data_IF_217282150817
#
_entry.id   IF_217282150817
#
_cell.length_a   1.000
_cell.length_b   1.000
_cell.length_c   1.000
_cell.angle_alpha   90.00
_cell.angle_beta   90.00
_cell.angle_gamma   90.00
#
_symmetry.space_group_name_H-M   'P 1'
#
loop_
_entity.id
_entity.type
_entity.pdbx_description
1 polymer ?
#
# COMPACT_ATOMS: atom_id res chain seq x y z
N UNK A 1 -35.07 46.15 -34.32
CA UNK A 1 -33.77 46.39 -33.10
C UNK A 1 -33.99 45.16 -31.89
N UNK A 2 -33.45 43.79 -32.39
CA UNK A 2 -33.11 42.36 -31.59
C UNK A 2 -31.87 42.31 -31.13
N UNK A 3 -31.72 42.51 -29.56
CA UNK A 3 -30.47 42.19 -28.98
C UNK A 3 -30.54 41.78 -28.55
N UNK A 4 -31.29 40.01 -27.96
CA UNK A 4 -31.50 39.13 -27.31
C UNK A 4 -30.75 37.45 -27.57
N UNK A 5 -31.14 37.64 -28.89
CA UNK A 5 -31.09 35.65 -28.86
C UNK A 5 -29.08 35.50 -29.04
N UNK A 6 -28.36 35.52 -29.01
CA UNK A 6 -26.68 35.77 -29.20
C UNK A 6 -26.55 35.75 -27.96
N UNK A 7 -27.00 36.98 -26.70
CA UNK A 7 -26.11 36.51 -25.24
C UNK A 7 -26.98 35.75 -24.52
N UNK A 8 -28.38 34.97 -24.88
CA UNK A 8 -28.37 33.81 -24.17
C UNK A 8 -27.86 32.13 -24.65
N UNK A 9 -26.91 32.22 -26.14
CA UNK A 9 -26.78 31.12 -26.42
C UNK A 9 -25.56 31.18 -25.91
N UNK A 10 -24.55 32.11 -25.65
CA UNK A 10 -23.45 32.33 -24.99
C UNK A 10 -23.64 32.09 -23.41
N UNK A 11 -24.64 32.55 -22.53
CA UNK A 11 -25.11 31.81 -20.96
C UNK A 11 -24.79 30.54 -21.04
N UNK A 12 -25.79 30.18 -22.11
CA UNK A 12 -26.22 28.14 -22.04
C UNK A 12 -24.99 27.33 -21.96
N UNK A 13 -23.79 28.66 -23.24
CA UNK A 13 -22.69 27.37 -23.55
C UNK A 13 -21.75 27.33 -22.31
N UNK A 14 -21.38 28.44 -21.20
CA UNK A 14 -20.83 28.74 -19.95
C UNK A 14 -21.36 27.82 -18.90
N UNK A 15 -23.00 27.41 -18.46
CA UNK A 15 -23.72 26.65 -17.39
C UNK A 15 -23.07 25.01 -17.82
N UNK A 16 -23.26 25.05 -19.30
CA UNK A 16 -22.63 23.49 -19.53
C UNK A 16 -21.26 23.29 -19.32
N UNK A 17 -20.20 24.62 -19.61
CA UNK A 17 -18.94 24.02 -19.73
C UNK A 17 -18.36 23.72 -17.88
N UNK A 18 -19.44 24.20 -16.98
CA UNK A 18 -19.01 24.84 -15.55
C UNK A 18 -19.51 22.98 -14.85
N UNK A 19 -20.86 22.53 -15.57
CA UNK A 19 -21.48 21.43 -15.04
C UNK A 19 -20.98 20.22 -15.51
N UNK A 20 -20.07 20.48 -16.48
CA UNK A 20 -19.05 19.15 -17.14
C UNK A 20 -17.83 18.98 -16.05
N UNK A 21 -17.29 20.61 -16.03
CA UNK A 21 -16.43 20.41 -14.97
C UNK A 21 -16.45 20.21 -13.32
N UNK A 22 -17.92 20.33 -13.23
CA UNK A 22 -18.25 19.64 -11.53
C UNK A 22 -18.42 18.58 -11.66
N UNK A 23 -18.56 17.60 -12.45
CA UNK A 23 -19.00 16.48 -12.38
C UNK A 23 -17.49 15.18 -12.86
N UNK A 24 -16.89 16.35 -13.32
CA UNK A 24 -15.29 15.48 -13.16
C UNK A 24 -14.96 15.87 -12.03
N UNK A 25 -14.98 16.58 -10.96
CA UNK A 25 -14.33 16.78 -9.44
C UNK A 25 -14.79 15.57 -8.82
N UNK A 26 -15.82 15.61 -9.03
CA UNK A 26 -16.35 14.26 -7.81
C UNK A 26 -15.96 12.57 -8.09
N UNK A 27 -15.16 12.56 -9.94
CA UNK A 27 -14.76 11.63 -9.94
C UNK A 27 -12.89 11.29 -9.07
N UNK A 28 -12.26 12.08 -8.36
CA UNK A 28 -11.18 12.08 -7.87
C UNK A 28 -11.42 11.91 -6.38
N UNK A 29 -12.58 11.94 -5.81
CA UNK A 29 -12.36 11.59 -4.09
C UNK A 29 -12.53 10.07 -4.21
N UNK A 30 -11.33 9.24 -4.34
CA UNK A 30 -11.70 8.16 -3.91
C UNK A 30 -12.41 7.90 -2.85
N UNK A 31 -13.15 6.86 -2.88
CA UNK A 31 -13.59 6.58 -1.25
C UNK A 31 -12.64 6.05 -0.50
N UNK A 32 -12.46 7.01 0.32
CA UNK A 32 -11.57 6.58 1.41
C UNK A 32 -11.75 5.46 2.26
N UNK A 33 -13.19 4.76 2.54
CA UNK A 33 -13.38 4.06 3.21
C UNK A 33 -13.15 2.12 2.21
N UNK A 34 -13.25 2.26 0.75
CA UNK A 34 -12.99 1.08 0.14
C UNK A 34 -11.53 1.41 0.17
N UNK A 35 -10.62 2.32 0.21
CA UNK A 35 -8.93 2.03 0.39
C UNK A 35 -8.77 1.52 1.49
N UNK A 36 -9.72 2.00 2.78
CA UNK A 36 -9.14 1.59 4.07
C UNK A 36 -9.57 0.03 4.64
N UNK A 37 -10.32 -0.24 3.66
CA UNK A 37 -11.26 -1.94 3.48
C UNK A 37 -9.53 -2.51 2.94
N UNK A 38 -9.29 -2.24 1.51
CA UNK A 38 -8.11 -2.55 0.76
C UNK A 38 -7.34 -2.82 1.94
N UNK A 39 -6.90 -1.59 2.34
CA UNK A 39 -5.36 -1.63 3.49
C UNK A 39 -5.47 -2.48 4.06
N UNK A 40 -6.69 -2.33 5.13
CA UNK A 40 -6.78 -3.45 6.31
C UNK A 40 -6.46 -4.57 5.76
N UNK A 41 -7.59 -5.24 4.68
CA UNK A 41 -6.95 -6.84 3.97
C UNK A 41 -5.80 -7.35 3.78
N UNK A 42 -4.95 -6.29 3.28
CA UNK A 42 -3.42 -6.68 2.86
C UNK A 42 -2.69 -6.14 3.75
N UNK A 43 -2.93 -5.58 5.05
CA UNK A 43 -2.01 -5.99 6.80
C UNK A 43 -2.49 -6.86 7.32
N UNK A 44 -3.83 -7.50 7.06
CA UNK A 44 -3.77 -8.77 7.55
C UNK A 44 -3.09 -10.31 7.33
N UNK A 45 -3.24 -9.85 5.69
CA UNK A 45 -2.47 -10.60 5.22
C UNK A 45 -0.97 -10.77 5.39
N UNK A 46 -0.26 -9.69 5.78
CA UNK A 46 0.63 -9.51 6.41
C UNK A 46 1.51 -9.84 7.74
N UNK A 47 0.22 -9.85 8.90
CA UNK A 47 0.36 -10.47 9.97
C UNK A 47 0.93 -11.82 9.91
N UNK A 48 0.98 -12.85 9.79
CA UNK A 48 1.90 -14.12 9.99
C UNK A 48 3.30 -14.23 9.23
N UNK A 49 3.33 -13.15 8.36
CA UNK A 49 4.60 -12.99 7.89
C UNK A 49 5.97 -11.92 8.96
N UNK A 50 5.16 -10.67 9.61
CA UNK A 50 5.57 -10.08 10.55
C UNK A 50 5.71 -11.56 11.98
N UNK A 51 4.46 -12.03 12.03
CA UNK A 51 4.92 -12.97 12.91
C UNK A 51 6.10 -14.33 12.86
N UNK A 52 6.26 -14.69 11.46
CA UNK A 52 7.32 -15.67 11.29
C UNK A 52 8.68 -14.40 11.34
N UNK A 53 8.76 -13.57 11.25
CA UNK A 53 10.03 -12.28 11.09
C UNK A 53 11.02 -12.20 12.44
N UNK A 54 9.35 -11.67 13.37
CA UNK A 54 9.37 -11.44 14.72
C UNK A 54 10.08 -12.92 15.64
N UNK A 55 9.43 -14.05 15.42
CA UNK A 55 9.69 -15.28 16.04
C UNK A 55 11.40 -15.61 15.56
N UNK A 56 11.57 -15.56 14.66
CA UNK A 56 13.09 -16.08 13.92
C UNK A 56 13.75 -14.88 14.60
N UNK A 57 13.66 -13.52 15.22
CA UNK A 57 14.24 -12.44 15.54
C UNK A 57 14.59 -12.98 17.34
N UNK A 58 13.57 -12.99 17.55
CA UNK A 58 13.37 -13.64 19.09
C UNK A 58 15.00 -14.77 19.53
N UNK A 59 14.25 -16.01 18.83
CA UNK A 59 15.16 -17.45 18.96
C UNK A 59 16.53 -17.16 18.65
N UNK A 60 17.08 -16.51 17.41
CA UNK A 60 18.05 -15.99 16.76
C UNK A 60 19.30 -14.79 16.86
N UNK A 61 18.57 -14.22 17.80
CA UNK A 61 19.01 -12.34 17.98
C UNK A 61 19.42 -11.69 16.58
N UNK A 62 18.49 -12.32 15.56
CA UNK A 62 19.12 -11.51 14.16
C UNK A 62 17.68 -11.79 13.62
N UNK A 63 17.39 -11.08 12.26
CA UNK A 63 16.57 -10.93 11.38
C UNK A 63 16.87 -11.86 10.01
N UNK A 64 16.17 -12.47 9.94
CA UNK A 64 16.29 -13.10 8.72
C UNK A 64 16.63 -12.69 7.21
N UNK A 65 17.93 -12.54 6.56
CA UNK A 65 18.66 -12.52 5.73
C UNK A 65 18.06 -12.88 4.51
N UNK A 66 18.09 -14.41 3.99
CA UNK A 66 17.59 -15.02 3.02
C UNK A 66 16.22 -16.04 3.70
N UNK A 67 15.67 -16.21 2.34
CA UNK A 67 14.12 -17.13 2.40
C UNK A 67 14.68 -18.74 3.68
N UNK A 68 15.81 -18.89 2.93
CA UNK A 68 16.74 -20.33 3.48
C UNK A 68 16.95 -20.35 4.88
N UNK A 69 17.09 -18.56 5.43
CA UNK A 69 16.85 -18.73 7.44
C UNK A 69 15.47 -19.04 7.35
N UNK A 70 14.05 -19.00 7.08
CA UNK A 70 13.12 -19.08 7.30
C UNK A 70 12.79 -20.83 7.18
N UNK A 71 13.96 -21.82 6.71
CA UNK A 71 13.44 -23.47 6.46
C UNK A 71 12.91 -23.78 7.15
N UNK A 72 11.73 -24.46 7.25
CA UNK A 72 11.54 -25.45 8.46
C UNK A 72 10.07 -24.56 9.69
N UNK A 73 10.57 -23.28 9.17
CA UNK A 73 9.50 -22.26 10.07
C UNK A 73 8.61 -21.67 9.33
N UNK A 74 8.17 -21.50 8.06
CA UNK A 74 7.18 -21.42 6.94
C UNK A 74 6.08 -21.47 7.49
N UNK A 75 5.03 -21.24 7.96
CA UNK A 75 3.89 -21.37 8.40
C UNK A 75 3.21 -21.81 6.93
N UNK A 76 2.05 -22.80 7.19
CA UNK A 76 1.39 -23.33 5.99
C UNK A 76 0.96 -22.54 4.96
N UNK A 77 0.55 -22.41 3.95
CA UNK A 77 0.07 -21.14 3.03
C UNK A 77 1.08 -20.18 3.05
N UNK A 78 1.85 -20.37 3.21
CA UNK A 78 3.29 -18.83 3.27
C UNK A 78 4.24 -19.70 2.50
N UNK A 79 4.29 -18.89 1.42
CA UNK A 79 6.16 -19.41 0.47
C UNK A 79 6.87 -17.69 0.21
N UNK A 80 8.20 -18.44 0.95
CA UNK A 80 9.02 -17.56 0.72
C UNK A 80 10.34 -18.04 -0.19
N UNK A 81 10.67 -16.55 -0.74
CA UNK A 81 11.99 -17.44 -2.09
C UNK A 81 12.47 -15.93 -1.82
N UNK A 82 13.71 -16.86 -1.97
CA UNK A 82 14.98 -14.99 -2.70
C UNK A 82 14.38 -14.81 -3.63
N UNK A 83 14.66 -13.70 -4.31
CA UNK A 83 14.64 -12.58 -5.35
C UNK A 83 15.76 -11.24 -5.63
N UNK A 84 16.52 -11.56 -6.09
CA UNK A 84 17.69 -10.85 -5.53
C UNK A 84 18.11 -10.40 -3.91
N UNK A 85 17.99 -9.51 -3.49
CA UNK A 85 18.47 -8.89 -2.21
C UNK A 85 16.74 -8.94 -1.35
N UNK A 86 16.05 -9.06 -1.82
CA UNK A 86 14.93 -9.07 -1.28
C UNK A 86 14.25 -10.80 -0.83
N UNK A 87 13.20 -10.85 0.18
CA UNK A 87 12.54 -12.31 0.09
C UNK A 87 10.74 -11.83 0.01
N UNK A 88 10.96 -12.56 -1.40
CA UNK A 88 9.20 -12.69 -1.35
C UNK A 88 8.51 -13.57 -0.70
N UNK A 89 7.50 -13.19 0.07
CA UNK A 89 6.49 -13.51 0.50
C UNK A 89 5.05 -13.56 -0.44
N UNK A 90 4.83 -15.32 -0.87
CA UNK A 90 3.35 -15.61 -1.25
C UNK A 90 2.66 -16.05 -0.53
N UNK A 91 1.73 -14.75 -0.36
CA UNK A 91 0.27 -15.39 0.56
C UNK A 91 -0.83 -15.90 0.19
N UNK A 92 -0.79 -16.59 -1.01
CA UNK A 92 -2.29 -16.70 -2.02
C UNK A 92 -3.16 -15.97 -2.59
N UNK A 93 -2.81 -14.71 -2.00
CA UNK A 93 -3.49 -13.54 -2.69
C UNK A 93 -2.31 -12.67 -3.26
N UNK A 94 -2.26 -12.52 -4.93
CA UNK A 94 -1.21 -11.78 -5.11
C UNK A 94 -1.89 -9.90 -5.23
N UNK A 95 -1.05 -9.00 -5.44
CA UNK A 95 0.38 -9.58 -5.61
C UNK A 95 1.75 -9.62 -3.95
N UNK A 96 2.20 -10.23 -4.28
CA UNK A 96 3.12 -11.02 -2.69
C UNK A 96 3.57 -9.77 -2.26
N UNK A 97 4.24 -10.01 -0.81
CA UNK A 97 4.65 -8.76 -0.01
C UNK A 97 6.53 -9.26 -0.33
N UNK A 98 7.03 -7.82 -0.19
CA UNK A 98 8.82 -8.04 -0.31
C UNK A 98 9.42 -7.80 0.76
N UNK A 99 9.80 -8.18 1.41
CA UNK A 99 10.36 -8.03 2.93
C UNK A 99 12.01 -7.49 2.33
N UNK A 100 12.09 -6.41 2.67
CA UNK A 100 13.66 -5.93 2.85
C UNK A 100 13.97 -5.97 4.27
N UNK A 101 15.94 -5.84 4.50
CA UNK A 101 16.08 -5.68 6.04
C UNK A 101 16.49 -4.29 5.68
N UNK A 102 16.78 -3.44 6.49
CA UNK A 102 17.29 -1.69 6.88
C UNK A 102 18.65 -2.05 6.65
N UNK A 103 19.20 -0.47 6.40
CA UNK A 103 20.36 -0.96 6.31
C UNK A 103 21.35 -1.06 7.48
N UNK A 104 21.04 -0.70 8.22
CA UNK A 104 21.93 -1.57 9.72
C UNK A 104 21.11 -2.57 10.24
N UNK A 105 20.32 -3.51 9.43
CA UNK A 105 19.88 -4.88 10.24
C UNK A 105 19.34 -4.85 11.11
N UNK A 106 18.57 -3.55 11.85
CA UNK A 106 18.14 -3.51 12.78
C UNK A 106 16.11 -3.48 12.93
N UNK A 107 15.69 -3.54 11.71
CA UNK A 107 14.37 -3.32 11.46
C UNK A 107 14.23 -3.91 9.99
N UNK A 108 13.03 -4.27 9.20
CA UNK A 108 12.76 -4.33 8.38
C UNK A 108 11.68 -3.93 7.44
N UNK A 109 11.72 -3.73 6.22
CA UNK A 109 10.24 -3.23 5.31
C UNK A 109 9.49 -4.29 5.49
N UNK A 110 8.33 -4.18 5.18
CA UNK A 110 7.10 -4.99 4.19
C UNK A 110 6.62 -4.13 3.48
N UNK A 111 6.69 -4.78 2.14
CA UNK A 111 5.75 -3.42 0.99
C UNK A 111 5.04 -4.69 0.30
N UNK A 112 3.80 -4.46 -0.24
CA UNK A 112 2.59 -4.67 -1.13
C UNK A 112 2.43 -3.29 -2.14
N UNK A 113 2.62 -4.04 -3.60
CA UNK A 113 1.70 -3.32 -4.60
C UNK A 113 0.52 -3.44 -4.02
N UNK A 114 -0.13 -2.43 -4.36
CA UNK A 114 -2.06 -2.00 -4.37
C UNK A 114 -2.64 -1.88 -5.37
N UNK A 115 -1.43 -1.19 -6.66
CA UNK A 115 -2.33 -0.94 -7.61
C UNK A 115 -0.87 -0.80 -8.43
N UNK A 116 -0.89 0.11 -10.01
CA UNK A 116 0.13 0.00 -10.64
C UNK A 116 1.36 0.71 -9.99
N UNK A 117 1.16 1.77 -9.03
CA UNK A 117 2.23 2.64 -8.56
C UNK A 117 2.00 3.15 -7.24
N UNK A 118 0.79 2.62 -6.63
CA UNK A 118 0.52 2.30 -5.16
C UNK A 118 0.84 1.21 -4.29
N UNK A 119 1.29 1.39 -2.91
CA UNK A 119 1.79 0.50 -2.25
C UNK A 119 1.67 0.72 -0.74
N UNK A 120 1.06 -0.50 -0.40
CA UNK A 120 1.35 -0.14 1.55
C UNK A 120 2.50 -1.10 2.01
N UNK A 121 3.06 0.16 2.93
CA UNK A 121 4.27 -0.77 3.68
C UNK A 121 4.29 -0.46 4.88
N UNK A 122 4.80 -1.93 5.73
CA UNK A 122 4.85 -2.01 7.08
C UNK A 122 6.41 -1.54 7.46
N UNK A 123 7.13 -0.58 7.91
CA UNK A 123 8.33 -0.61 8.61
C UNK A 123 8.01 -0.93 10.42
N UNK A 124 9.04 -1.54 10.38
CA UNK A 124 9.49 -2.30 11.81
C UNK A 124 10.70 -1.36 12.06
N UNK A 125 10.91 -0.65 13.14
CA UNK A 125 12.18 0.43 13.80
C UNK A 125 12.23 -0.17 15.26
N UNK A 126 13.61 -0.84 16.01
CA UNK A 126 13.76 -1.28 17.27
C UNK A 126 12.27 -1.59 18.27
N UNK A 127 11.47 -2.29 17.31
CA UNK A 127 10.28 -3.30 18.22
C UNK A 127 9.32 -2.74 17.69
N UNK A 128 8.70 -1.46 16.72
CA UNK A 128 7.58 -0.43 16.44
C UNK A 128 7.44 -0.73 15.33
N UNK A 129 6.11 -1.18 14.98
CA UNK A 129 5.69 -1.32 13.76
C UNK A 129 4.72 -0.23 13.23
N UNK A 130 5.19 0.54 11.79
CA UNK A 130 4.18 1.77 11.30
C UNK A 130 3.50 1.02 10.31
N UNK A 131 2.21 1.02 9.38
CA UNK A 131 1.91 1.29 8.42
C UNK A 131 2.21 2.67 7.58
N UNK A 132 2.15 2.49 6.35
CA UNK A 132 2.59 3.76 6.04
C UNK A 132 1.91 3.31 4.30
N UNK A 133 1.30 4.30 3.83
CA UNK A 133 0.87 4.40 2.22
C UNK A 133 1.17 4.94 1.27
N UNK A 134 1.94 4.60 -0.19
CA UNK A 134 2.94 5.24 -0.84
C UNK A 134 1.73 5.22 -2.45
N UNK A 135 1.23 6.57 -2.42
CA UNK A 135 0.28 6.82 -3.42
C UNK A 135 1.38 6.52 -4.96
N UNK A 136 2.55 6.49 -4.65
CA UNK A 136 3.36 6.31 -6.14
C UNK A 136 3.12 7.27 -7.38
N UNK A 137 3.13 8.91 -6.55
CA UNK A 137 2.50 10.03 -7.45
C UNK A 137 4.14 11.02 -7.54
N UNK A 138 4.97 10.70 -6.74
CA UNK A 138 5.52 11.34 -6.10
C UNK A 138 5.97 12.25 -4.96
N UNK A 139 5.07 12.17 -4.48
CA UNK A 139 4.67 12.82 -3.28
C UNK A 139 5.08 11.96 -1.70
N UNK A 140 5.23 12.15 -0.83
CA UNK A 140 5.50 11.20 0.54
C UNK A 140 4.70 10.14 1.14
N UNK A 141 4.96 9.32 1.39
CA UNK A 141 4.13 8.13 1.84
C UNK A 141 3.72 8.80 3.07
N UNK A 142 2.28 8.34 3.27
CA UNK A 142 1.28 8.61 4.53
C UNK A 142 1.06 7.95 5.76
N UNK A 143 1.33 8.04 6.59
CA UNK A 143 0.80 7.30 7.68
C UNK A 143 -0.36 6.67 7.86
N UNK A 144 -0.68 5.47 8.19
CA UNK A 144 -1.92 5.27 7.65
C UNK A 144 -2.21 4.33 9.48
N UNK A 145 -3.51 4.32 10.16
CA UNK A 145 -3.57 3.49 10.97
C UNK A 145 -4.49 2.65 10.35
N UNK A 146 -4.09 1.45 10.64
CA UNK A 146 -4.84 0.16 10.88
C UNK A 146 -5.48 -0.34 12.03
N UNK A 147 -6.32 -0.05 12.41
CA UNK A 147 -7.29 -0.92 13.44
C UNK A 147 -7.77 -1.95 13.00
N UNK A 148 -7.19 -2.55 14.24
CA UNK A 148 -7.76 -4.39 14.50
C UNK A 148 -9.42 -4.61 14.00
#
# INVERSE_FOLDING_TARGET
>A
MLPSLRRIAVMALIVCVLLAGAALVLLGHGDRSADQARWREAAAAAAPIVALVESYRRERGALPRYAGDLAGRVPDGLVAEDIGALIRFDTGTPPAWLYSLDADGTGFELSRKLGTDTKLVYSEEAGRGRWTYDPGDGNDPVPVEIHP
#
